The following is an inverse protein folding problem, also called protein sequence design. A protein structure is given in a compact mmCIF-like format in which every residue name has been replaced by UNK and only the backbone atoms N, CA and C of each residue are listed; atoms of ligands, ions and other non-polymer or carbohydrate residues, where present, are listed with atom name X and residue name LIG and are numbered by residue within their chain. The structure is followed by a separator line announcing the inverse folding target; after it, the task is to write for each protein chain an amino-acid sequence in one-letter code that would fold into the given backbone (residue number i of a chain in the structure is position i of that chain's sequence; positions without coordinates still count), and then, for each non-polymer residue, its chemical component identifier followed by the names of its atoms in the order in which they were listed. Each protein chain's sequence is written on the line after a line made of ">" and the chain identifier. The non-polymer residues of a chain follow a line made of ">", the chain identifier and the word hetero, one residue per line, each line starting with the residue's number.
data_IF_944463941796
#
_entry.id   IF_944463941796
#
_cell.length_a   1.000
_cell.length_b   1.000
_cell.length_c   1.000
_cell.angle_alpha   90.00
_cell.angle_beta   90.00
_cell.angle_gamma   90.00
#
_symmetry.space_group_name_H-M   'P 1'
#
loop_
_entity.id
_entity.type
_entity.pdbx_description
1 polymer ?
#
# COMPACT_ATOMS: atom_id res chain seq x y z
N UNK A 1 -4.13 28.89 -9.49
CA UNK A 1 -3.43 27.51 -9.94
C UNK A 1 -2.88 26.83 -9.46
N UNK A 2 -3.31 25.51 -9.07
CA UNK A 2 -2.49 24.39 -7.79
C UNK A 2 -1.38 24.15 -8.97
N UNK A 3 -0.06 24.31 -8.04
CA UNK A 3 1.28 23.73 -8.30
C UNK A 3 1.01 22.46 -7.76
N UNK A 4 1.37 21.51 -9.19
CA UNK A 4 1.61 20.01 -8.91
C UNK A 4 2.79 20.02 -8.80
N UNK A 5 3.31 19.71 -7.43
CA UNK A 5 4.78 19.74 -7.28
C UNK A 5 5.12 18.44 -6.78
N UNK A 6 6.12 17.53 -7.82
CA UNK A 6 6.20 16.31 -7.49
C UNK A 6 7.35 16.10 -6.20
N UNK A 7 6.92 15.24 -5.25
CA UNK A 7 7.29 15.07 -3.80
C UNK A 7 8.27 13.89 -3.51
N UNK A 8 9.47 13.73 -2.95
CA UNK A 8 9.72 12.34 -2.48
C UNK A 8 10.58 12.85 -1.15
N UNK A 9 10.03 11.54 -0.09
CA UNK A 9 10.80 10.86 0.91
C UNK A 9 11.15 9.21 1.04
N UNK A 10 12.41 9.77 1.30
CA UNK A 10 13.54 8.28 1.77
C UNK A 10 14.10 8.29 0.36
N UNK A 11 15.33 7.24 0.03
CA UNK A 11 15.90 7.18 -1.09
C UNK A 11 15.40 6.35 -1.93
N UNK A 12 15.25 6.43 -2.60
CA UNK A 12 14.67 5.47 -3.85
C UNK A 12 15.61 3.68 -4.21
N UNK A 13 17.35 4.08 -4.03
CA UNK A 13 18.24 2.70 -3.55
C UNK A 13 17.55 1.93 -2.72
N UNK A 14 17.29 2.73 -1.75
CA UNK A 14 16.55 2.26 -0.28
C UNK A 14 15.19 1.45 -0.23
N UNK A 15 14.70 2.56 0.03
CA UNK A 15 12.99 2.84 0.28
C UNK A 15 13.07 4.05 0.28
N UNK A 16 11.99 4.33 -0.59
CA UNK A 16 11.12 6.26 -1.12
C UNK A 16 9.39 5.72 -1.29
N UNK A 17 8.72 6.62 -1.16
CA UNK A 17 7.96 7.20 -1.47
C UNK A 17 7.70 8.50 -2.32
N UNK A 18 7.61 8.35 -3.95
CA UNK A 18 7.30 9.61 -4.70
C UNK A 18 5.96 9.48 -4.76
N UNK A 19 5.37 10.73 -5.25
CA UNK A 19 3.68 11.17 -5.50
C UNK A 19 4.16 12.42 -5.78
N UNK A 20 2.94 12.56 -7.23
CA UNK A 20 2.15 14.07 -7.35
C UNK A 20 0.71 13.69 -7.18
N UNK A 21 0.41 15.04 -7.03
CA UNK A 21 -1.50 15.61 -7.07
C UNK A 21 -1.71 15.74 -9.16
N UNK A 22 -2.94 15.43 -9.53
CA UNK A 22 -2.57 15.33 -10.93
C UNK A 22 -4.27 16.12 -11.19
N UNK A 23 -4.73 16.54 -12.46
CA UNK A 23 -5.89 16.62 -12.33
C UNK A 23 -6.84 15.48 -12.36
N UNK A 24 -7.95 15.59 -11.65
CA UNK A 24 -8.74 13.85 -12.12
C UNK A 24 -9.22 13.82 -13.30
N UNK A 25 -9.59 13.31 -13.77
CA UNK A 25 -9.75 12.96 -15.28
C UNK A 25 -11.10 13.01 -15.79
N UNK A 26 -11.97 12.28 -14.60
CA UNK A 26 -13.58 12.24 -14.24
C UNK A 26 -14.39 13.44 -13.88
N UNK A 27 -13.83 14.73 -13.57
CA UNK A 27 -14.42 16.06 -12.81
C UNK A 27 -15.03 15.76 -11.85
N UNK A 28 -14.29 14.59 -10.75
CA UNK A 28 -15.24 14.67 -9.66
C UNK A 28 -14.69 15.96 -9.11
N UNK A 29 -15.61 16.52 -8.00
CA UNK A 29 -15.26 17.91 -7.18
C UNK A 29 -15.98 16.80 -5.84
N UNK A 30 -15.42 16.27 -5.13
CA UNK A 30 -15.78 15.47 -3.84
C UNK A 30 -14.21 15.66 -3.61
N UNK A 31 -13.95 15.23 -1.78
CA UNK A 31 -12.24 15.33 -1.42
C UNK A 31 -11.60 14.16 -2.10
N UNK A 32 -12.21 13.34 -2.20
CA UNK A 32 -11.57 11.84 -3.29
C UNK A 32 -10.92 12.63 -4.35
N UNK A 33 -11.86 12.90 -5.14
CA UNK A 33 -11.67 13.30 -6.40
C UNK A 33 -10.53 14.30 -6.21
N UNK A 34 -10.34 14.97 -5.43
CA UNK A 34 -8.68 16.54 -5.27
C UNK A 34 -7.83 15.31 -5.11
N UNK A 35 -7.70 13.83 -4.55
CA UNK A 35 -6.55 13.06 -4.60
C UNK A 35 -6.39 12.24 -5.42
N UNK A 36 -6.54 12.70 -6.61
CA UNK A 36 -5.97 12.09 -7.48
C UNK A 36 -4.40 12.31 -8.22
N UNK A 37 -3.62 11.46 -8.71
CA UNK A 37 -2.56 11.59 -8.59
C UNK A 37 -1.60 10.44 -8.90
N UNK A 38 -0.51 10.72 -9.12
CA UNK A 38 0.60 9.71 -9.65
C UNK A 38 1.20 9.15 -8.47
N UNK A 39 1.72 8.09 -8.02
CA UNK A 39 2.53 7.49 -6.79
C UNK A 39 3.40 6.23 -7.42
N UNK A 40 4.86 6.27 -6.71
CA UNK A 40 5.78 5.19 -7.05
C UNK A 40 5.70 4.63 -5.19
N UNK A 41 6.46 3.39 -5.10
CA UNK A 41 7.02 2.88 -4.21
C UNK A 41 8.06 2.30 -4.64
N UNK A 42 9.28 2.94 -4.04
CA UNK A 42 10.54 2.46 -4.80
C UNK A 42 11.39 1.51 -3.70
N UNK A 43 11.72 0.68 -4.09
CA UNK A 43 12.66 -0.39 -3.00
C UNK A 43 14.12 -0.71 -3.99
N UNK A 44 15.02 -0.41 -3.26
CA UNK A 44 16.45 -0.99 -4.17
C UNK A 44 16.38 -0.44 -5.38
N UNK A 45 15.86 0.76 -5.45
CA UNK A 45 15.25 1.00 -6.74
C UNK A 45 14.63 0.73 -8.06
N UNK A 46 13.93 -0.11 -7.64
CA UNK A 46 12.55 -0.41 -8.56
C UNK A 46 11.48 0.37 -7.92
N UNK A 47 10.43 0.12 -9.08
CA UNK A 47 9.43 1.13 -8.42
C UNK A 47 8.39 -0.07 -8.71
N UNK A 48 7.43 -0.67 -7.72
CA UNK A 48 6.70 -1.57 -7.22
C UNK A 48 5.29 -1.43 -7.97
N UNK A 49 5.46 -0.07 -7.90
CA UNK A 49 3.93 -0.02 -8.94
C UNK A 49 3.36 0.56 -10.38
N UNK A 50 4.98 0.45 -10.66
CA UNK A 50 5.20 0.34 -12.35
C UNK A 50 4.26 -0.83 -13.42
N UNK A 51 3.37 -0.60 -14.27
CA UNK A 51 3.05 -1.41 -14.84
C UNK A 51 3.44 -0.87 -16.52
N UNK A 52 3.16 -1.93 -17.40
CA UNK A 52 2.65 -2.03 -18.29
C UNK A 52 0.87 -2.65 -19.15
N UNK A 53 0.72 -1.56 -19.69
CA UNK A 53 -1.08 -1.69 -20.55
C UNK A 53 -1.00 -1.12 -21.45
N UNK A 54 -1.13 -2.31 -22.89
CA UNK A 54 -1.26 -2.09 -24.12
C UNK A 54 0.55 -1.74 -24.64
N UNK A 55 1.38 -2.51 -23.97
CA UNK A 55 2.86 -1.92 -24.70
C UNK A 55 3.38 -0.54 -24.22
N UNK A 56 2.83 0.09 -23.28
CA UNK A 56 3.00 1.33 -22.55
C UNK A 56 3.13 1.08 -21.00
N UNK A 57 4.84 1.48 -20.71
CA UNK A 57 4.63 2.01 -19.42
C UNK A 57 3.92 2.70 -18.43
N UNK A 58 3.62 2.71 -17.52
CA UNK A 58 2.68 3.44 -16.67
C UNK A 58 3.21 3.47 -15.04
N UNK A 59 3.68 4.90 -14.66
CA UNK A 59 3.42 4.66 -12.91
C UNK A 59 1.93 4.72 -12.65
N UNK A 60 1.55 4.42 -11.79
CA UNK A 60 0.23 4.01 -10.46
C UNK A 60 -0.14 5.70 -10.83
N UNK A 61 -1.11 5.27 -10.92
CA UNK A 61 -2.41 6.96 -11.10
C UNK A 61 -3.25 6.42 -10.53
N UNK A 62 -3.82 6.82 -9.52
CA UNK A 62 -5.65 6.91 -8.80
C UNK A 62 -5.75 8.22 -7.79
N UNK A 63 -6.57 7.75 -7.10
CA UNK A 63 -7.27 8.94 -5.65
C UNK A 63 -6.28 8.20 -4.86
N UNK A 64 -5.46 9.38 -4.67
CA UNK A 64 -3.94 8.37 -3.64
C UNK A 64 -4.46 8.20 -2.02
N UNK A 65 -5.92 9.04 -1.66
CA UNK A 65 -6.21 9.15 -0.35
C UNK A 65 -6.46 7.42 0.19
N UNK A 66 -6.41 6.31 -0.67
CA UNK A 66 -6.46 5.25 -0.11
C UNK A 66 -5.44 4.25 0.13
N UNK A 67 -4.37 5.03 -0.44
CA UNK A 67 -2.82 4.39 -0.27
C UNK A 67 -2.72 5.14 1.39
N UNK A 68 -2.99 6.45 1.13
CA UNK A 68 -2.69 6.92 2.50
C UNK A 68 -3.75 6.71 3.62
N UNK A 69 -5.46 6.21 3.51
CA UNK A 69 -5.73 6.08 4.51
C UNK A 69 -5.18 4.44 5.11
N UNK A 70 -4.96 3.71 4.12
CA UNK A 70 -4.30 2.39 4.27
C UNK A 70 -3.51 2.37 5.31
N UNK A 71 -2.06 3.01 5.29
CA UNK A 71 -1.20 3.22 5.81
C UNK A 71 -1.51 3.65 6.94
N UNK A 72 -2.14 5.02 7.03
CA UNK A 72 -2.48 5.63 8.69
C UNK A 72 -3.26 4.99 9.22
N UNK A 73 -4.08 3.99 9.20
CA UNK A 73 -5.01 2.80 9.80
C UNK A 73 -4.10 1.32 10.18
N UNK A 74 -3.56 1.06 9.31
CA UNK A 74 -2.49 -0.28 9.63
C UNK A 74 -0.79 -0.16 10.11
N UNK A 75 -0.26 1.43 10.45
CA UNK A 75 1.05 1.40 10.02
C UNK A 75 1.26 0.36 11.65
N UNK A 76 0.84 0.89 12.70
CA UNK A 76 1.05 0.06 13.56
C UNK A 76 0.96 -1.24 13.76
N UNK A 77 -0.02 -1.91 13.03
CA UNK A 77 0.60 -3.50 12.67
C UNK A 77 1.52 -3.96 12.12
N UNK A 78 2.08 -3.04 11.09
CA UNK A 78 3.49 -3.29 10.29
C UNK A 78 4.71 -3.08 10.79
N UNK A 79 4.80 -2.03 12.36
CA UNK A 79 5.70 -1.90 13.07
C UNK A 79 5.79 -2.65 14.40
N UNK A 80 4.69 -3.58 14.71
CA UNK A 80 4.43 -4.29 15.51
C UNK A 80 4.97 -5.59 15.31
N UNK A 81 6.08 -6.40 16.20
CA UNK A 81 6.68 -7.25 16.01
C UNK A 81 5.25 -8.81 16.21
N UNK A 82 4.45 -9.37 15.62
CA UNK A 82 3.14 -9.69 15.81
C UNK A 82 3.68 -11.01 15.19
N UNK A 83 3.83 -12.23 15.59
CA UNK A 83 3.70 -13.40 15.16
C UNK A 83 2.59 -13.76 13.79
N UNK A 84 2.89 -14.62 12.60
CA UNK A 84 2.02 -14.74 11.65
C UNK A 84 0.69 -16.11 12.33
N UNK A 85 -0.61 -15.47 12.21
CA UNK A 85 -1.89 -16.38 13.11
C UNK A 85 -1.82 -17.58 13.16
N UNK A 86 -1.27 -17.88 11.79
CA UNK A 86 -1.61 -19.48 11.76
C UNK A 86 -0.48 -20.24 11.66
N UNK A 87 -0.57 -21.96 12.54
CA UNK A 87 0.53 -22.61 12.41
C UNK A 87 1.33 -23.47 11.14
N UNK A 88 1.88 -22.16 10.27
CA UNK A 88 2.29 -22.53 9.33
C UNK A 88 3.83 -21.90 9.25
N UNK A 89 4.75 -22.73 8.37
CA UNK A 89 6.24 -22.62 7.93
C UNK A 89 6.08 -22.04 7.10
N UNK A 90 7.36 -21.08 7.38
CA UNK A 90 7.99 -19.95 5.84
C UNK A 90 8.62 -19.15 6.38
N UNK A 91 9.57 -18.28 5.40
CA UNK A 91 10.67 -17.67 5.79
C UNK A 91 9.99 -16.15 5.67
N UNK A 92 9.04 -16.31 4.56
CA UNK A 92 8.53 -14.30 4.33
C UNK A 92 7.04 -14.70 3.84
N UNK A 93 6.49 -13.59 3.94
CA UNK A 93 5.16 -13.13 3.89
C UNK A 93 4.08 -14.41 3.07
N UNK A 94 4.88 -14.34 1.86
CA UNK A 94 4.21 -15.12 0.21
C UNK A 94 3.92 -16.27 0.69
N UNK A 95 5.62 -17.50 0.96
CA UNK A 95 5.38 -18.59 1.62
C UNK A 95 4.46 -19.15 2.87
N UNK A 96 4.47 -18.31 3.58
CA UNK A 96 3.21 -18.38 4.88
C UNK A 96 1.94 -18.39 4.17
N UNK A 97 1.64 -17.45 3.61
CA UNK A 97 0.49 -17.04 2.76
C UNK A 97 -0.03 -18.43 1.39
N UNK A 98 1.32 -18.74 0.79
CA UNK A 98 0.84 -20.26 0.12
C UNK A 98 0.58 -21.25 0.88
N UNK A 99 1.84 -21.46 2.11
CA UNK A 99 1.40 -22.80 3.23
C UNK A 99 0.08 -22.63 3.70
N UNK A 100 -1.02 -21.16 3.68
CA UNK A 100 -2.27 -20.95 4.30
C UNK A 100 -2.96 -22.09 2.92
N UNK A 101 -2.59 -22.32 1.58
CA UNK A 101 -3.59 -22.78 1.27
C UNK A 101 -3.93 -23.91 0.95
N UNK A 102 -2.51 -24.73 1.43
CA UNK A 102 -2.16 -26.37 2.13
C UNK A 102 -3.26 -26.73 3.02
N UNK A 103 -4.28 -26.38 3.72
CA UNK A 103 -4.76 -26.73 4.52
C UNK A 103 -6.03 -27.05 3.99
N UNK A 104 -6.80 -28.15 4.49
CA UNK A 104 -7.76 -28.98 4.64
C UNK A 104 -8.58 -29.41 5.69
N UNK A 105 -9.57 -29.02 5.78
CA UNK A 105 -10.24 -29.81 7.16
C UNK A 105 -11.79 -30.30 6.84
N UNK A 106 -12.10 -31.35 7.02
CA UNK A 106 -13.20 -31.98 6.45
C UNK A 106 -14.89 -31.27 7.82
N UNK A 107 -14.22 -30.50 8.38
CA UNK A 107 -14.78 -29.16 9.05
C UNK A 107 -15.21 -28.24 9.02
N UNK A 108 -16.02 -27.79 8.49
CA UNK A 108 -16.47 -26.59 7.50
C UNK A 108 -16.14 -25.42 8.81
N UNK A 109 -16.29 -25.37 9.78
CA UNK A 109 -15.73 -23.88 11.17
C UNK A 109 -15.12 -24.04 11.09
N UNK A 110 -14.24 -25.11 11.13
CA UNK A 110 -12.47 -25.08 11.40
C UNK A 110 -12.13 -24.22 9.93
N UNK A 111 -12.67 -24.65 9.01
CA UNK A 111 -12.41 -24.18 7.40
C UNK A 111 -12.05 -22.60 7.57
N UNK A 112 -13.32 -22.53 7.84
CA UNK A 112 -13.99 -21.05 7.46
C UNK A 112 -13.08 -20.10 8.86
N UNK A 113 -13.25 -20.89 9.70
CA UNK A 113 -12.12 -19.85 10.63
C UNK A 113 -10.39 -19.72 10.64
N UNK A 114 -9.91 -20.52 9.90
CA UNK A 114 -8.94 -20.50 8.95
C UNK A 114 -8.38 -19.13 7.58
N UNK A 115 -9.60 -19.51 7.02
CA UNK A 115 -9.52 -18.39 5.92
C UNK A 115 -9.90 -16.77 6.31
N UNK A 116 -10.97 -17.06 7.37
CA UNK A 116 -10.89 -15.49 8.00
C UNK A 116 -9.62 -15.35 9.30
N UNK A 117 -9.22 -16.30 9.56
CA UNK A 117 -8.11 -15.37 10.31
C UNK A 117 -6.96 -15.05 9.49
N UNK A 118 -6.61 -16.07 8.17
CA UNK A 118 -5.46 -15.60 6.89
C UNK A 118 -6.04 -14.30 6.62
N UNK A 119 -7.25 -13.88 6.34
CA UNK A 119 -7.74 -12.71 5.79
C UNK A 119 -7.54 -11.28 6.29
N UNK A 120 -7.77 -11.99 8.15
CA UNK A 120 -7.46 -10.47 9.03
C UNK A 120 -6.21 -9.99 9.21
N UNK A 121 -5.64 -11.56 8.75
CA UNK A 121 -3.99 -10.42 8.48
C UNK A 121 -3.54 -9.95 7.46
N UNK A 122 -4.29 -10.38 5.95
CA UNK A 122 -4.03 -9.55 5.02
C UNK A 122 -4.76 -8.65 4.97
N UNK A 123 -5.42 -7.91 5.53
CA UNK A 123 -5.97 -6.71 5.51
C UNK A 123 -5.12 -5.98 6.28
N UNK A 124 -4.30 -6.02 7.49
CA UNK A 124 -3.54 -5.59 7.80
C UNK A 124 -2.11 -5.11 7.39
N UNK A 125 -1.63 -6.53 6.58
CA UNK A 125 -0.65 -6.12 6.58
C UNK A 125 -0.06 -6.16 4.73
N UNK A 126 -1.37 -6.08 4.08
CA UNK A 126 -1.12 -5.86 2.21
C UNK A 126 -2.67 -4.62 2.22
N UNK A 127 -1.78 -3.24 1.72
CA UNK A 127 -2.70 -2.47 0.85
C UNK A 127 -3.72 -2.91 -0.16
N UNK A 128 -4.33 -4.09 -0.51
CA UNK A 128 -4.68 -4.60 -1.50
C UNK A 128 -5.90 -4.34 -1.38
N UNK A 129 -6.80 -4.59 -0.23
CA UNK A 129 -8.05 -4.16 -0.09
C UNK A 129 -8.45 -2.89 -0.52
N UNK A 130 -7.48 -1.85 -0.18
CA UNK A 130 -7.64 -0.28 -0.73
C UNK A 130 -7.40 0.07 -1.85
N UNK A 131 -7.59 -1.15 -2.96
CA UNK A 131 -7.31 -0.89 -4.26
C UNK A 131 -8.23 -0.18 -5.29
N UNK A 132 -9.27 0.25 -4.15
CA UNK A 132 -10.74 0.86 -4.87
C UNK A 132 -11.25 0.78 -6.40
N UNK A 133 -10.63 -0.50 -6.93
CA UNK A 133 -10.85 0.37 -8.52
C UNK A 133 -9.94 0.33 -9.79
N UNK A 134 -8.57 0.37 -8.44
CA UNK A 134 -7.33 0.55 -9.49
C UNK A 134 -6.43 -0.74 -9.77
N UNK A 135 -5.33 -0.22 -10.32
CA UNK A 135 -4.19 -1.49 -10.62
C UNK A 135 -3.00 -1.30 -9.51
N UNK A 136 -3.88 -1.39 -7.87
CA UNK A 136 -2.49 -1.27 -7.03
C UNK A 136 -1.97 -2.89 -6.62
N UNK A 137 -0.81 -3.12 -7.03
CA UNK A 137 0.01 -4.03 -6.86
C UNK A 137 -0.92 -4.63 -5.90
N UNK A 138 -0.33 -6.23 -5.29
CA UNK A 138 -0.97 -6.64 -4.10
C UNK A 138 0.82 -6.86 -3.27
N UNK A 139 1.19 -6.16 -1.93
CA UNK A 139 2.10 -5.79 -1.55
C UNK A 139 1.96 -5.90 -0.09
N UNK A 140 2.50 -7.05 0.65
CA UNK A 140 2.96 -7.32 2.08
C UNK A 140 3.69 -6.51 2.42
N UNK A 141 3.35 -6.47 4.21
CA UNK A 141 4.10 -5.02 4.78
C UNK A 141 4.13 -5.90 6.27
N UNK A 142 5.41 -6.72 6.83
CA UNK A 142 5.66 -6.89 7.69
C UNK A 142 6.98 -6.74 8.71
N UNK A 143 6.73 -6.69 10.21
CA UNK A 143 8.11 -6.43 11.12
C UNK A 143 8.85 -8.10 10.61
N UNK A 144 10.14 -7.77 10.83
CA UNK A 144 11.16 -9.48 11.32
C UNK A 144 12.15 -8.36 11.53
N UNK A 145 12.08 -8.78 13.17
CA UNK A 145 13.50 -8.36 14.02
C UNK A 145 13.60 -6.28 13.67
N UNK A 146 14.48 -6.34 13.30
CA UNK A 146 14.91 -4.72 12.60
C UNK A 146 14.47 -4.13 11.25
N UNK A 147 13.76 -4.78 10.57
CA UNK A 147 13.41 -4.04 9.69
C UNK A 147 12.24 -4.93 8.97
N UNK A 148 11.05 -4.09 8.41
CA UNK A 148 10.24 -4.24 7.22
C UNK A 148 10.16 -5.15 5.82
N UNK A 149 9.88 -6.04 6.40
CA UNK A 149 9.65 -6.68 4.73
C UNK A 149 9.17 -6.24 4.20
N UNK A 150 8.98 -6.06 2.63
CA UNK A 150 8.37 -6.03 1.64
C UNK A 150 8.27 -7.06 0.67
N UNK A 151 7.38 -7.74 0.72
CA UNK A 151 6.72 -8.71 -0.79
C UNK A 151 5.81 -8.90 -1.28
N UNK A 152 6.01 -9.05 -2.09
CA UNK A 152 4.58 -9.12 -3.76
C UNK A 152 4.94 -10.06 -4.71
N UNK A 153 3.87 -10.76 -4.95
CA UNK A 153 4.07 -11.46 -6.36
C UNK A 153 2.65 -10.76 -7.12
N UNK A 154 3.01 -10.39 -8.47
CA UNK A 154 2.06 -9.97 -9.24
C UNK A 154 1.71 -10.46 -10.61
N UNK A 155 2.71 -11.49 -10.90
CA UNK A 155 3.11 -12.26 -12.12
C UNK A 155 1.54 -12.22 -12.64
N UNK A 156 0.39 -12.57 -11.92
CA UNK A 156 -0.84 -12.76 -12.40
C UNK A 156 -2.01 -11.95 -11.80
N UNK A 157 -1.69 -10.69 -11.44
CA UNK A 157 -2.52 -9.87 -10.96
C UNK A 157 -2.65 -8.90 -11.68
N UNK A 158 -4.33 -8.48 -12.33
CA UNK A 158 -4.47 -8.12 -13.22
C UNK A 158 -4.24 -8.38 -14.48
N UNK A 159 -4.17 -9.63 -14.84
CA UNK A 159 -3.39 -10.17 -16.37
C UNK A 159 -4.58 -10.51 -17.05
N UNK A 160 -5.96 -10.70 -17.02
CA UNK A 160 -6.91 -10.69 -17.34
C UNK A 160 -7.19 -9.53 -17.95
N UNK A 161 -6.88 -8.11 -17.54
CA UNK A 161 -7.30 -6.97 -17.39
C UNK A 161 -5.83 -6.84 -18.39
N UNK A 162 -5.32 -7.09 -19.28
CA UNK A 162 -4.03 -6.83 -19.53
C UNK A 162 -2.89 -6.36 -19.14
N UNK A 163 -3.02 -5.99 -17.79
CA UNK A 163 -1.81 -5.23 -16.98
C UNK A 163 -1.02 -6.41 -16.80
N UNK A 164 0.72 -5.93 -16.22
CA UNK A 164 1.75 -6.27 -16.08
C UNK A 164 2.23 -5.73 -15.64
N UNK A 165 2.91 -6.29 -14.22
CA UNK A 165 3.94 -5.19 -13.71
C UNK A 165 5.29 -5.41 -14.18
N UNK A 166 6.23 -4.37 -14.10
CA UNK A 166 7.31 -4.45 -14.29
C UNK A 166 8.81 -5.21 -13.60
N UNK A 167 8.01 -5.50 -12.23
CA UNK A 167 8.67 -5.97 -11.47
C UNK A 167 7.87 -6.75 -10.48
N UNK A 168 7.36 -7.96 -11.02
CA UNK A 168 5.47 -8.35 -10.43
C UNK A 168 6.34 -9.24 -9.22
N UNK A 169 7.55 -9.65 -9.20
CA UNK A 169 7.81 -10.45 -7.77
C UNK A 169 8.79 -10.00 -7.19
N UNK A 170 9.04 -10.06 -5.93
CA UNK A 170 10.13 -9.52 -4.83
C UNK A 170 10.09 -9.48 -3.34
N UNK A 171 10.61 -10.02 -2.72
CA UNK A 171 10.99 -9.99 -1.18
C UNK A 171 12.49 -8.79 -0.95
N UNK A 172 12.01 -7.82 0.00
CA UNK A 172 12.80 -7.03 0.54
C UNK A 172 12.95 -6.66 1.68
N UNK A 173 13.93 -6.05 2.47
CA UNK A 173 14.15 -5.97 3.79
C UNK A 173 14.33 -4.65 4.42
N UNK A 174 13.63 -3.68 4.05
CA UNK A 174 14.19 -2.25 4.55
C UNK A 174 14.47 -2.25 6.28
N UNK A 175 15.55 -1.18 6.45
CA UNK A 175 15.55 -1.16 8.39
C UNK A 175 14.27 -0.33 8.45
N UNK A 176 13.79 -0.35 9.69
CA UNK A 176 12.24 -0.27 10.31
C UNK A 176 12.35 1.03 10.71
N UNK A 177 13.42 1.98 10.97
CA UNK A 177 13.37 3.25 10.14
C UNK A 177 13.35 4.25 9.98
N UNK A 178 14.16 3.57 8.65
CA UNK A 178 13.91 3.96 7.11
C UNK A 178 12.44 3.80 6.41
N UNK A 179 11.43 3.05 6.80
CA UNK A 179 10.94 2.84 6.53
C UNK A 179 9.81 3.37 7.74
N UNK A 180 9.66 3.59 8.64
CA UNK A 180 8.83 4.23 9.82
C UNK A 180 8.75 6.21 9.11
N UNK A 181 10.18 6.58 8.97
CA UNK A 181 10.19 7.58 8.68
C UNK A 181 9.60 8.28 7.36
N UNK A 182 10.10 7.56 6.44
CA UNK A 182 9.35 7.42 4.60
C UNK A 182 7.46 7.66 5.40
N UNK A 183 7.49 6.22 5.63
CA UNK A 183 5.87 6.35 6.10
C UNK A 183 5.41 7.90 6.53
N UNK A 184 5.66 7.98 7.65
CA UNK A 184 5.50 8.93 7.97
C UNK A 184 5.25 10.49 7.49
N UNK A 185 6.20 10.83 7.18
CA UNK A 185 7.22 11.98 6.45
C UNK A 185 5.73 12.23 5.13
N UNK A 186 5.46 10.82 4.22
CA UNK A 186 4.87 11.06 3.66
C UNK A 186 2.75 11.43 3.88
N UNK A 187 2.91 10.49 4.90
CA UNK A 187 1.11 11.01 5.28
C UNK A 187 1.64 12.43 5.76
N UNK A 188 2.56 12.66 6.45
CA UNK A 188 2.05 14.10 7.45
C UNK A 188 2.34 15.70 5.59
N UNK A 189 2.91 14.88 4.83
CA UNK A 189 3.07 15.69 3.80
C UNK A 189 2.01 16.23 2.74
N UNK A 190 1.58 14.38 2.70
CA UNK A 190 0.40 14.37 2.00
C UNK A 190 -0.71 15.18 2.52
N UNK A 191 -1.30 14.98 3.74
CA UNK A 191 -2.48 15.89 4.35
C UNK A 191 -2.22 16.81 4.48
N UNK A 192 -1.39 17.97 4.86
CA UNK A 192 -0.54 18.89 5.30
C UNK A 192 -1.00 19.78 3.73
N UNK A 193 -0.53 18.51 2.23
CA UNK A 193 -0.78 19.02 1.58
C UNK A 193 -2.43 19.25 0.89
N UNK A 194 -3.12 18.53 1.01
CA UNK A 194 -4.61 18.33 0.80
C UNK A 194 -5.47 19.68 1.84
N UNK A 195 -4.96 19.27 3.42
CA UNK A 195 -5.41 20.82 3.68
C UNK A 195 -5.35 22.16 3.13
N UNK A 196 -4.12 22.63 2.26
CA UNK A 196 -4.03 23.66 2.22
C UNK A 196 -4.88 24.16 0.92
N UNK A 197 -4.52 22.81 -0.20
CA UNK A 197 -5.36 22.58 -1.34
C UNK A 197 -6.62 22.50 -1.51
N UNK A 198 -7.35 21.36 -1.12
CA UNK A 198 -8.71 21.40 -1.03
C UNK A 198 -9.86 22.28 -1.11
N UNK A 199 -10.78 22.29 -2.38
CA UNK A 199 -11.79 23.04 -2.12
C UNK A 199 -12.34 22.62 -1.00
N UNK A 200 -13.10 21.47 -0.74
CA UNK A 200 -13.69 20.56 0.09
C UNK A 200 -12.78 20.72 1.86
N UNK A 201 -12.59 21.87 1.96
CA UNK A 201 -11.81 22.49 3.44
C UNK A 201 -12.62 21.79 4.78
N UNK A 202 -14.17 21.45 5.15
CA UNK A 202 -14.39 20.84 6.13
C UNK A 202 -13.67 19.25 6.40
N UNK A 203 -14.30 18.67 4.86
CA UNK A 203 -14.21 16.93 5.05
C UNK A 203 -12.44 17.09 4.96
N UNK A 204 -11.78 17.58 4.68
CA UNK A 204 -10.00 17.48 4.33
C UNK A 204 -9.55 18.00 5.76
N UNK A 205 -10.57 18.85 6.56
CA UNK A 205 -10.30 18.63 8.30
C UNK A 205 -10.39 17.81 9.02
N UNK A 206 -11.56 16.79 8.79
CA UNK A 206 -12.02 15.82 9.11
C UNK A 206 -11.37 14.87 8.96
N UNK A 207 -11.13 14.66 7.89
CA UNK A 207 -10.06 13.49 7.06
C UNK A 207 -8.34 13.79 7.71
N UNK A 208 -7.95 14.68 7.82
CA UNK A 208 -6.70 15.11 8.60
C UNK A 208 -6.81 14.72 9.70
N UNK A 209 -7.31 15.32 10.60
CA UNK A 209 -7.68 14.88 12.48
C UNK A 209 -8.05 13.50 12.23
N UNK A 210 -9.00 12.84 11.48
CA UNK A 210 -8.80 11.19 11.58
C UNK A 210 -7.71 10.38 11.26
N UNK A 211 -6.85 11.05 10.43
CA UNK A 211 -5.72 9.96 9.88
C UNK A 211 -4.40 10.13 11.10
N UNK A 212 -4.25 11.39 11.20
CA UNK A 212 -3.10 12.57 12.10
C UNK A 212 -3.38 11.53 13.79
N UNK A 213 -4.74 10.57 14.27
CA UNK A 213 -4.82 10.51 15.17
C UNK A 213 -3.91 8.54 15.05
N UNK A 214 -3.63 8.57 13.80
CA UNK A 214 -3.40 6.68 13.77
C UNK A 214 -1.81 7.10 13.52
N UNK A 215 -1.04 8.25 13.36
CA UNK A 215 0.24 8.13 13.12
C UNK A 215 0.98 8.61 14.09
N UNK A 216 -0.01 9.32 15.78
CA UNK A 216 1.12 9.59 16.58
C UNK A 216 1.41 8.52 17.57
#
# INVERSE_FOLDING_TARGET
>A
MRCFILRTFGDKNTFAIQYEFDVNPFNETSLIGETWGKFELSVRGIDICRYKRADSETTYQWNLIYIVEWFSENLKYILSEEPFPLPVEGQHSLELLDNCLLFESDNDDEFDAWFDTKQEWEFKHSWFSNRAGSFLPDVFFRRVNNNIEIAWNNESTYSSEGISFINPIGIEYVPLFIFESTIKSFIENFLDSLLENSKNKSDAEEVYQKLMAFIK
#
